data_IF_753675732681
#
_entry.id   IF_753675732681
#
_cell.length_a   1.000
_cell.length_b   1.000
_cell.length_c   1.000
_cell.angle_alpha   90.00
_cell.angle_beta   90.00
_cell.angle_gamma   90.00
#
_symmetry.space_group_name_H-M   'P 1'
#
loop_
_entity.id
_entity.type
_entity.pdbx_description
1 polymer ?
#
# COMPACT_ATOMS: atom_id res chain seq x y z
N UNK A 1 12.44 -37.96 -71.50
CA UNK A 1 13.40 -37.23 -70.46
C UNK A 1 12.34 -35.88 -70.75
N UNK A 2 11.24 -35.63 -69.62
CA UNK A 2 10.42 -34.56 -69.75
C UNK A 2 10.90 -33.41 -68.67
N UNK A 3 11.05 -32.18 -69.70
CA UNK A 3 12.08 -31.15 -69.02
C UNK A 3 10.27 -30.34 -68.09
N UNK A 4 11.01 -30.16 -67.25
CA UNK A 4 10.18 -29.56 -66.21
C UNK A 4 9.83 -28.29 -66.43
N UNK A 5 8.84 -27.79 -66.39
CA UNK A 5 8.21 -26.47 -66.79
C UNK A 5 8.85 -25.69 -65.85
N UNK A 6 9.76 -24.35 -66.81
CA UNK A 6 10.53 -23.23 -66.24
C UNK A 6 9.36 -22.04 -65.32
N UNK A 7 7.68 -22.20 -65.52
CA UNK A 7 7.16 -21.48 -65.06
C UNK A 7 6.67 -21.95 -63.57
N UNK A 8 6.81 -23.60 -63.51
CA UNK A 8 6.37 -23.67 -62.12
C UNK A 8 7.24 -23.97 -60.90
N UNK A 9 8.75 -23.53 -61.72
CA UNK A 9 9.97 -23.17 -60.46
C UNK A 9 9.85 -21.69 -60.10
N UNK A 10 9.55 -20.90 -61.14
CA UNK A 10 9.38 -19.24 -60.86
C UNK A 10 8.23 -19.44 -59.86
N UNK A 11 7.25 -20.06 -59.54
CA UNK A 11 6.29 -20.20 -59.09
C UNK A 11 6.62 -20.32 -57.28
N UNK A 12 8.09 -21.42 -57.74
CA UNK A 12 8.04 -21.64 -55.94
C UNK A 12 9.46 -21.36 -55.27
N UNK A 13 9.89 -20.08 -55.84
CA UNK A 13 10.21 -19.30 -55.13
C UNK A 13 10.23 -17.94 -54.20
N UNK A 14 8.61 -18.24 -53.54
CA UNK A 14 7.73 -17.50 -53.02
C UNK A 14 7.80 -17.68 -51.49
N UNK A 15 8.14 -19.17 -50.78
CA UNK A 15 7.85 -19.29 -49.73
C UNK A 15 8.91 -18.52 -48.72
N UNK A 16 9.75 -17.75 -49.01
CA UNK A 16 10.93 -16.87 -48.72
C UNK A 16 10.54 -15.84 -47.70
N UNK A 17 9.96 -15.12 -48.73
CA UNK A 17 9.21 -13.65 -48.31
C UNK A 17 8.45 -13.97 -47.02
N UNK A 18 7.28 -14.80 -47.92
CA UNK A 18 5.93 -15.10 -47.30
C UNK A 18 6.66 -15.53 -45.49
N UNK A 19 7.33 -16.25 -45.46
CA UNK A 19 7.89 -17.05 -44.23
C UNK A 19 8.72 -16.16 -43.62
N UNK A 20 9.22 -15.10 -43.91
CA UNK A 20 9.73 -14.29 -43.11
C UNK A 20 8.83 -12.92 -42.53
N UNK A 21 7.42 -12.95 -43.21
CA UNK A 21 7.11 -12.04 -43.11
C UNK A 21 5.87 -12.48 -41.89
N UNK A 22 5.36 -13.52 -42.41
CA UNK A 22 4.56 -14.61 -41.00
C UNK A 22 5.61 -14.70 -39.61
N UNK A 23 6.92 -14.83 -39.72
CA UNK A 23 8.04 -14.68 -38.76
C UNK A 23 7.56 -13.60 -37.39
N UNK A 24 7.87 -12.57 -39.00
CA UNK A 24 8.32 -10.98 -38.49
C UNK A 24 6.88 -10.48 -37.49
N UNK A 25 5.45 -10.97 -38.15
CA UNK A 25 4.42 -10.45 -37.28
C UNK A 25 4.12 -11.70 -36.26
N UNK A 26 4.37 -12.48 -36.54
CA UNK A 26 4.60 -13.42 -35.29
C UNK A 26 5.19 -13.18 -34.16
N UNK A 27 6.66 -12.57 -34.32
CA UNK A 27 7.77 -11.85 -33.23
C UNK A 27 6.52 -10.91 -32.90
N UNK A 28 6.23 -9.89 -33.83
CA UNK A 28 5.61 -8.80 -33.40
C UNK A 28 4.22 -8.99 -32.49
N UNK A 29 3.53 -9.89 -32.80
CA UNK A 29 2.12 -10.22 -32.14
C UNK A 29 2.68 -10.72 -30.54
N UNK A 30 3.58 -11.71 -30.61
CA UNK A 30 4.40 -12.01 -29.28
C UNK A 30 4.81 -10.86 -28.48
N UNK A 31 5.42 -10.06 -28.98
CA UNK A 31 5.84 -8.66 -28.06
C UNK A 31 4.52 -7.84 -27.82
N UNK A 32 3.59 -7.74 -28.43
CA UNK A 32 2.63 -7.17 -28.22
C UNK A 32 1.73 -7.93 -27.24
N UNK A 33 1.28 -9.13 -27.06
CA UNK A 33 0.73 -9.80 -26.05
C UNK A 33 1.26 -9.94 -24.78
N UNK A 34 2.85 -9.95 -24.90
CA UNK A 34 3.92 -9.91 -23.70
C UNK A 34 3.72 -8.67 -22.61
N UNK A 35 3.77 -7.78 -23.83
CA UNK A 35 3.39 -6.16 -23.16
C UNK A 35 1.98 -6.02 -22.33
N UNK A 36 1.26 -6.47 -22.67
CA UNK A 36 -0.15 -6.35 -22.39
C UNK A 36 -0.08 -7.45 -20.76
N UNK A 37 0.08 -8.54 -21.47
CA UNK A 37 -0.30 -9.88 -20.34
C UNK A 37 0.75 -9.55 -18.93
N UNK A 38 2.02 -8.79 -19.37
CA UNK A 38 2.84 -9.03 -18.54
C UNK A 38 2.24 -7.69 -17.12
N UNK A 39 1.86 -6.78 -17.41
CA UNK A 39 1.49 -5.58 -16.14
C UNK A 39 0.04 -6.36 -15.47
N UNK A 40 -0.56 -7.10 -16.57
CA UNK A 40 -1.55 -7.72 -16.24
C UNK A 40 -1.02 -8.59 -15.02
N UNK A 41 -0.45 -9.67 -15.24
CA UNK A 41 0.24 -10.30 -14.43
C UNK A 41 0.76 -10.00 -13.10
N UNK A 42 1.78 -8.94 -13.40
CA UNK A 42 2.56 -8.81 -12.39
C UNK A 42 1.27 -7.75 -11.56
N UNK A 43 -0.04 -7.27 -12.15
CA UNK A 43 -1.05 -6.92 -10.80
C UNK A 43 -1.72 -7.74 -10.78
N UNK A 44 -2.13 -8.82 -10.67
CA UNK A 44 -2.48 -10.08 -10.37
C UNK A 44 -2.11 -11.12 -9.61
N UNK A 45 -0.61 -11.28 -9.56
CA UNK A 45 0.14 -11.58 -8.54
C UNK A 45 1.35 -10.73 -7.91
N UNK A 46 0.79 -9.61 -7.21
CA UNK A 46 1.62 -8.78 -6.41
C UNK A 46 3.05 -9.55 -5.88
N UNK A 47 3.94 -9.32 -6.07
CA UNK A 47 5.57 -9.18 -5.01
C UNK A 47 4.94 -9.71 -3.73
N UNK A 48 5.29 -11.10 -2.76
CA UNK A 48 5.00 -11.02 -1.23
C UNK A 48 5.63 -10.55 -0.82
N UNK A 49 5.58 -9.12 -0.33
CA UNK A 49 5.87 -7.78 0.50
C UNK A 49 5.95 -8.78 1.48
N UNK A 50 7.37 -8.69 1.96
CA UNK A 50 7.19 -9.49 3.50
C UNK A 50 6.75 -8.39 4.64
N UNK A 51 5.58 -8.77 5.15
CA UNK A 51 4.82 -8.28 5.86
C UNK A 51 6.54 -7.95 6.76
N UNK A 52 7.00 -6.36 7.33
CA UNK A 52 7.29 -6.61 8.57
C UNK A 52 6.98 -6.57 9.33
N UNK A 53 7.26 -7.60 10.22
CA UNK A 53 6.94 -8.18 11.70
C UNK A 53 7.71 -7.08 12.41
N UNK A 54 7.63 -6.01 12.42
CA UNK A 54 7.93 -4.56 13.08
C UNK A 54 6.36 -4.68 14.18
N UNK A 55 6.79 -5.95 15.38
CA UNK A 55 5.82 -5.79 16.70
C UNK A 55 6.00 -4.39 17.39
N UNK A 56 7.77 -3.67 17.01
CA UNK A 56 7.23 -2.58 17.61
C UNK A 56 8.36 -1.44 16.40
N UNK A 57 7.52 0.13 16.51
CA UNK A 57 8.51 0.63 15.98
C UNK A 57 8.36 2.12 17.03
N UNK A 58 9.96 3.13 16.78
CA UNK A 58 9.74 4.49 16.77
C UNK A 58 9.26 5.94 16.92
N UNK A 59 8.12 5.90 17.39
CA UNK A 59 7.45 6.94 17.42
C UNK A 59 7.68 8.39 17.53
N UNK A 60 9.07 8.17 17.53
CA UNK A 60 10.12 9.94 17.76
C UNK A 60 10.59 9.72 19.07
N UNK A 61 10.70 11.00 19.30
CA UNK A 61 11.50 11.57 20.53
C UNK A 61 10.31 12.10 21.62
N UNK A 62 10.06 11.69 22.68
CA UNK A 62 9.10 12.03 23.54
C UNK A 62 9.42 13.62 23.91
N UNK A 63 10.67 13.60 23.94
CA UNK A 63 10.66 15.95 23.96
C UNK A 63 9.96 16.82 22.89
N UNK A 64 10.34 15.78 21.91
CA UNK A 64 9.30 16.59 21.07
C UNK A 64 7.84 16.64 20.53
N UNK A 65 7.13 15.97 21.45
CA UNK A 65 5.65 15.66 20.93
C UNK A 65 5.56 16.52 22.38
N UNK A 66 4.86 17.45 21.99
CA UNK A 66 3.99 18.81 23.00
C UNK A 66 3.16 17.83 23.85
N UNK A 67 2.60 18.25 25.11
CA UNK A 67 0.91 17.94 25.30
C UNK A 67 0.07 18.42 24.31
N UNK A 68 -1.08 17.59 24.58
CA UNK A 68 -1.99 17.95 23.66
C UNK A 68 -1.76 18.20 22.04
N UNK A 69 -1.06 16.89 21.36
CA UNK A 69 -0.67 16.66 20.29
C UNK A 69 -0.58 15.79 19.92
N UNK A 70 -0.37 15.27 18.89
CA UNK A 70 -0.45 13.82 17.84
C UNK A 70 0.41 13.74 16.81
N UNK A 71 1.09 12.44 16.74
CA UNK A 71 1.85 12.48 15.54
C UNK A 71 1.52 11.06 14.64
N UNK A 72 1.35 10.93 13.47
CA UNK A 72 1.21 9.71 12.48
C UNK A 72 2.98 9.36 12.51
N UNK A 73 3.00 7.82 12.92
CA UNK A 73 4.47 7.24 12.47
C UNK A 73 3.86 5.78 11.47
N UNK A 74 5.29 5.63 10.76
CA UNK A 74 4.97 4.59 10.21
C UNK A 74 5.20 3.09 11.30
N UNK A 75 3.88 2.25 10.83
CA UNK A 75 4.25 0.66 11.84
C UNK A 75 3.50 -0.05 10.69
N UNK A 76 5.13 -0.87 10.48
CA UNK A 76 4.92 -2.43 9.74
C UNK A 76 3.98 -1.86 8.35
N UNK A 77 3.08 -2.09 7.94
CA UNK A 77 2.10 -2.00 6.66
C UNK A 77 1.09 -1.11 6.67
N UNK A 78 1.21 -0.56 8.14
CA UNK A 78 0.27 0.20 8.56
C UNK A 78 0.52 1.67 9.19
N UNK A 79 -0.15 2.76 9.15
CA UNK A 79 0.37 3.80 9.64
C UNK A 79 -0.11 3.50 11.43
N UNK A 80 0.66 4.10 12.41
CA UNK A 80 -0.05 4.30 13.59
C UNK A 80 -0.12 5.73 13.76
N UNK A 81 -1.09 6.14 14.89
CA UNK A 81 -0.88 7.58 15.42
C UNK A 81 -0.55 7.80 16.82
N UNK A 82 0.39 8.40 17.37
CA UNK A 82 0.90 8.36 18.91
C UNK A 82 0.39 9.72 19.22
N UNK A 83 -0.36 10.05 20.33
CA UNK A 83 -1.33 11.35 20.83
C UNK A 83 -0.44 11.11 22.16
N UNK A 84 -0.34 12.86 22.28
CA UNK A 84 0.40 12.82 24.03
C UNK A 84 -0.98 13.95 24.19
N UNK A 85 -1.85 12.58 25.60
CA UNK A 85 -2.75 13.32 25.66
C UNK A 85 -2.70 15.34 26.58
N UNK A 86 -3.58 16.03 26.95
CA UNK A 86 -3.52 17.16 27.71
C UNK A 86 -2.92 17.20 29.20
N UNK A 87 -3.06 15.69 29.25
CA UNK A 87 -2.59 15.65 30.58
C UNK A 87 -1.07 14.57 30.93
N UNK A 88 -0.57 14.70 29.89
CA UNK A 88 0.78 14.09 29.43
C UNK A 88 0.79 12.74 28.83
N UNK A 89 0.08 11.92 29.47
CA UNK A 89 -0.42 10.33 28.54
C UNK A 89 0.49 10.12 27.35
N UNK A 90 0.90 9.49 27.28
CA UNK A 90 1.17 8.88 25.52
C UNK A 90 0.39 7.75 25.74
N UNK A 91 -1.07 7.66 24.31
CA UNK A 91 -1.68 6.85 23.78
C UNK A 91 -0.98 6.48 22.65
N UNK A 92 -1.35 5.34 21.76
CA UNK A 92 -0.94 4.75 20.23
C UNK A 92 -2.20 4.22 19.94
N UNK A 93 -2.42 3.89 18.77
CA UNK A 93 -3.85 3.40 17.72
C UNK A 93 -3.48 3.09 16.35
N UNK A 94 -3.74 2.43 15.79
CA UNK A 94 -4.09 2.07 14.42
C UNK A 94 -4.16 3.69 13.67
N UNK A 95 -3.35 4.15 13.35
CA UNK A 95 -3.57 5.44 12.43
C UNK A 95 -5.02 5.15 11.32
N UNK A 96 -5.53 4.04 10.99
CA UNK A 96 -6.19 3.70 10.06
C UNK A 96 -8.05 3.66 10.60
N UNK A 97 -8.97 4.40 9.80
CA UNK A 97 -9.93 4.62 9.68
C UNK A 97 -10.31 3.97 9.67
N UNK A 98 -11.50 3.36 10.47
CA UNK A 98 -12.49 2.16 10.40
C UNK A 98 -13.52 2.01 9.82
N UNK A 99 -14.03 2.99 8.83
CA UNK A 99 -14.70 3.23 7.72
C UNK A 99 -14.13 2.78 6.36
N UNK A 100 -13.44 3.62 5.48
CA UNK A 100 -12.70 3.30 4.73
C UNK A 100 -11.50 3.60 4.68
N UNK A 101 -10.51 2.84 5.65
CA UNK A 101 -8.95 3.01 5.94
C UNK A 101 -7.92 4.16 4.90
N UNK A 102 -9.20 5.44 5.74
CA UNK A 102 -8.35 6.84 5.53
C UNK A 102 -7.20 7.18 6.99
N UNK A 103 -6.36 7.90 7.02
CA UNK A 103 -5.32 7.82 7.91
C UNK A 103 -5.87 8.71 8.69
N UNK A 104 -6.08 8.66 9.54
CA UNK A 104 -6.72 10.06 11.20
C UNK A 104 -5.55 10.59 11.14
N UNK A 105 -6.12 11.80 12.07
CA UNK A 105 -4.90 13.14 12.85
C UNK A 105 -5.65 13.13 13.57
N UNK A 106 -4.91 13.74 14.91
CA UNK A 106 -5.31 14.33 15.84
C UNK A 106 -5.54 15.62 16.05
N UNK A 107 -6.85 16.03 16.56
CA UNK A 107 -7.37 17.75 16.34
C UNK A 107 -6.96 18.16 17.93
N UNK A 108 -6.06 18.96 18.59
CA UNK A 108 -6.06 19.51 19.58
C UNK A 108 -7.13 20.13 20.22
N UNK A 109 -7.73 20.67 19.51
CA UNK A 109 -9.28 22.04 19.40
C UNK A 109 -10.05 21.24 20.26
N UNK A 110 -10.18 19.89 19.17
CA UNK A 110 -11.64 19.09 19.93
C UNK A 110 -11.11 18.13 20.73
N UNK A 111 -9.60 18.00 20.90
CA UNK A 111 -9.22 16.73 22.23
C UNK A 111 -9.62 15.63 21.48
N UNK A 112 -9.25 15.59 20.23
CA UNK A 112 -9.70 13.71 19.56
C UNK A 112 -9.13 13.61 18.22
N UNK A 113 -9.08 12.47 18.17
CA UNK A 113 -8.75 11.62 16.78
C UNK A 113 -9.80 11.60 15.39
N UNK A 114 -9.58 12.14 14.59
CA UNK A 114 -10.23 12.46 13.53
C UNK A 114 -10.04 12.08 12.18
N UNK A 115 -11.03 11.67 11.38
CA UNK A 115 -10.57 11.16 10.05
C UNK A 115 -11.44 12.42 9.06
N UNK A 116 -10.42 12.91 8.50
CA UNK A 116 -11.26 13.86 7.90
C UNK A 116 -12.01 13.59 5.93
N UNK A 117 -11.81 12.05 5.94
CA UNK A 117 -12.56 11.81 4.86
C UNK A 117 -13.89 11.64 4.95
N UNK A 118 -14.47 11.50 6.14
CA UNK A 118 -16.41 11.17 6.06
C UNK A 118 -16.12 11.66 7.77
N UNK A 119 -15.67 12.82 7.85
CA UNK A 119 -16.08 13.38 9.59
C UNK A 119 -16.03 12.56 10.50
N UNK A 120 -15.44 11.54 10.75
CA UNK A 120 -15.43 10.55 11.81
C UNK A 120 -14.60 10.69 13.09
N UNK A 121 -14.90 10.71 13.87
CA UNK A 121 -14.34 11.00 15.48
C UNK A 121 -14.21 10.08 16.63
N UNK A 122 -13.27 9.88 17.01
CA UNK A 122 -12.61 9.06 17.99
C UNK A 122 -12.45 10.03 19.20
N UNK A 123 -12.52 9.63 20.68
CA UNK A 123 -12.20 9.87 21.99
C UNK A 123 -10.63 10.05 22.09
N UNK A 124 -10.04 9.97 23.27
CA UNK A 124 -8.90 9.63 23.26
C UNK A 124 -8.41 8.19 23.87
N UNK A 125 -9.41 7.54 24.10
CA UNK A 125 -9.08 5.97 24.11
C UNK A 125 -9.41 5.06 23.05
N UNK A 126 -9.32 5.92 21.52
CA UNK A 126 -10.05 5.13 20.34
C UNK A 126 -11.61 4.60 20.35
N UNK A 127 -12.06 5.20 21.28
CA UNK A 127 -13.61 4.76 20.62
C UNK A 127 -14.07 5.35 19.86
N UNK A 128 -15.08 5.32 18.72
CA UNK A 128 -15.31 6.50 17.93
C UNK A 128 -17.03 6.84 18.39
N UNK A 129 -16.91 8.23 19.11
CA UNK A 129 -17.68 8.84 19.30
C UNK A 129 -18.70 9.57 18.30
N UNK A 130 -18.23 9.83 16.86
CA UNK A 130 -18.72 10.59 16.13
C UNK A 130 -18.79 10.27 14.90
N UNK A 131 -19.61 10.52 13.72
CA UNK A 131 -19.29 9.77 12.55
C UNK A 131 -19.71 8.64 11.65
N UNK A 132 -18.85 7.85 10.67
CA UNK A 132 -20.03 6.83 10.53
C UNK A 132 -18.94 5.53 10.21
N UNK A 133 -17.44 5.93 11.08
CA UNK A 133 -16.58 4.58 11.61
C UNK A 133 -17.63 3.52 12.61
N UNK A 134 -17.58 2.15 12.32
CA UNK A 134 -18.24 1.61 12.97
C UNK A 134 -17.56 0.37 13.96
N UNK A 135 -16.62 1.17 14.27
CA UNK A 135 -15.70 0.31 15.18
C UNK A 135 -14.43 1.67 16.06
N UNK A 136 -14.06 0.91 17.37
CA UNK A 136 -12.95 1.79 17.67
C UNK A 136 -11.71 1.76 16.92
N UNK A 137 -10.54 2.82 17.18
CA UNK A 137 -9.12 2.48 16.75
C UNK A 137 -8.70 0.85 16.83
N UNK A 138 -7.74 0.17 17.01
CA UNK A 138 -6.93 -0.80 17.21
C UNK A 138 -5.99 -0.05 18.50
N UNK A 139 -5.92 -0.21 19.32
CA UNK A 139 -4.96 0.44 20.71
C UNK A 139 -3.69 -0.45 20.56
N UNK A 140 -2.57 0.09 20.41
CA UNK A 140 -1.63 0.27 20.78
C UNK A 140 -0.64 -0.11 22.11
N UNK A 141 0.56 -0.43 22.31
CA UNK A 141 0.98 -0.39 23.68
C UNK A 141 2.77 0.71 23.31
N UNK A 142 2.47 1.74 24.39
CA UNK A 142 3.25 2.86 24.44
C UNK A 142 4.37 2.43 25.15
N UNK A 143 5.63 2.73 25.00
CA UNK A 143 6.39 2.39 26.27
C UNK A 143 7.98 3.43 25.65
N UNK A 144 8.35 3.76 26.65
CA UNK A 144 9.47 5.17 26.87
C UNK A 144 10.85 4.22 27.07
N UNK A 145 11.13 4.27 26.57
CA UNK A 145 12.75 4.03 26.65
C UNK A 145 13.38 5.26 26.65
N UNK A 146 14.76 5.90 27.15
CA UNK A 146 15.20 6.90 27.85
C UNK A 146 14.11 7.95 27.30
N UNK A 147 14.47 8.95 26.14
CA UNK A 147 13.39 9.87 25.40
C UNK A 147 12.72 9.39 24.10
N UNK A 148 12.73 8.18 23.81
CA UNK A 148 12.44 7.52 22.86
C UNK A 148 10.87 6.96 22.94
N UNK A 149 9.77 7.15 22.49
CA UNK A 149 8.55 6.61 21.96
C UNK A 149 8.78 5.49 21.40
N UNK A 150 8.55 4.27 22.06
CA UNK A 150 7.99 2.51 21.35
C UNK A 150 6.44 2.65 21.30
N UNK A 151 6.23 2.25 20.00
CA UNK A 151 5.10 1.94 20.18
C UNK A 151 5.07 0.13 19.48
N UNK A 152 4.44 -0.96 20.47
CA UNK A 152 4.61 -2.02 19.87
C UNK A 152 2.99 -2.76 19.89
N UNK A 153 2.20 -3.87 18.72
CA UNK A 153 1.40 -4.68 18.98
C UNK A 153 0.75 -4.77 20.02
N UNK A 154 -0.64 -4.75 20.53
CA UNK A 154 -0.92 -4.94 21.92
C UNK A 154 -0.87 -6.56 21.73
N UNK A 155 -0.36 -7.69 22.29
CA UNK A 155 -0.39 -9.36 22.66
C UNK A 155 -1.45 -9.40 23.22
#
# INVERSE_FOLDING_TARGET
MSAADPIARALSGEPRRRTFLNWLLGLWATGVAASILYPILRYLVPPDVPEAATESTTGGKASTLAPNTGRVVPFGSAPAIVVRTPAGEYRAFSAVCTHLACTVQYRSDLQQIWCACHNGHYDLNGRNVAGPPPRPLEPYDVNLRDDEIVVSKRT
#
